data_IF_097102286219
#
_entry.id   IF_097102286219
#
_cell.length_a   1.000
_cell.length_b   1.000
_cell.length_c   1.000
_cell.angle_alpha   90.00
_cell.angle_beta   90.00
_cell.angle_gamma   90.00
#
_symmetry.space_group_name_H-M   'P 1'
#
loop_
_entity.id
_entity.type
_entity.pdbx_description
1 polymer ?
#
# COMPACT_ATOMS: atom_id res chain seq x y z
N UNK A 1 9.06 -10.51 -16.33
CA UNK A 1 10.15 -11.33 -15.45
C UNK A 1 11.91 -11.47 -15.67
N UNK A 2 12.34 -11.46 -16.68
CA UNK A 2 13.56 -11.63 -17.36
C UNK A 2 14.06 -10.33 -16.88
N UNK A 3 13.66 -9.04 -16.26
CA UNK A 3 14.07 -7.71 -16.54
C UNK A 3 13.90 -7.83 -14.95
N UNK A 4 13.11 -8.28 -14.02
CA UNK A 4 12.92 -8.26 -12.94
C UNK A 4 14.04 -9.10 -11.83
N UNK A 5 14.59 -10.25 -12.62
CA UNK A 5 15.70 -10.98 -12.47
C UNK A 5 16.67 -10.27 -12.35
N UNK A 6 17.23 -9.41 -13.45
CA UNK A 6 18.31 -8.77 -13.53
C UNK A 6 19.01 -7.93 -12.89
N UNK A 7 17.52 -6.83 -12.16
CA UNK A 7 17.66 -5.73 -11.44
C UNK A 7 18.00 -6.46 -9.72
N UNK A 8 16.92 -7.81 -9.55
CA UNK A 8 17.07 -8.51 -8.40
C UNK A 8 18.84 -8.68 -8.00
N UNK A 9 18.96 -9.38 -9.32
CA UNK A 9 20.77 -9.72 -9.31
C UNK A 9 21.77 -8.36 -9.18
N UNK A 10 21.63 -7.70 -10.31
CA UNK A 10 22.33 -6.39 -9.70
C UNK A 10 22.53 -5.74 -7.91
N UNK A 11 21.02 -5.61 -7.54
CA UNK A 11 20.98 -5.10 -6.30
C UNK A 11 21.76 -6.09 -5.58
N UNK A 12 21.95 -7.42 -5.76
CA UNK A 12 22.53 -8.13 -4.48
C UNK A 12 24.01 -8.07 -4.52
N UNK A 13 24.56 -8.09 -6.21
CA UNK A 13 25.88 -7.59 -6.17
C UNK A 13 26.21 -6.53 -5.97
N UNK A 14 25.54 -5.22 -5.82
CA UNK A 14 26.13 -3.83 -5.41
C UNK A 14 25.68 -3.98 -3.67
N UNK A 15 25.22 -4.72 -3.29
CA UNK A 15 24.89 -5.13 -1.43
C UNK A 15 26.66 -5.79 -1.22
N UNK A 16 26.93 -7.03 -2.11
CA UNK A 16 28.21 -7.75 -2.08
C UNK A 16 29.34 -7.04 -1.99
N UNK A 17 29.21 -6.23 -3.11
CA UNK A 17 30.29 -5.43 -3.14
C UNK A 17 30.69 -4.56 -2.16
N UNK A 18 29.67 -3.67 -1.53
CA UNK A 18 29.40 -2.64 -0.60
C UNK A 18 29.66 -3.51 0.81
N UNK A 19 29.42 -4.52 1.35
CA UNK A 19 29.88 -5.28 2.02
C UNK A 19 31.03 -5.87 2.14
N UNK A 20 31.58 -6.40 1.33
CA UNK A 20 33.13 -6.69 0.83
C UNK A 20 33.84 -5.60 1.00
N UNK A 21 33.79 -4.08 0.58
CA UNK A 21 34.24 -3.12 0.77
C UNK A 21 34.48 -2.26 2.36
N UNK A 22 33.10 -2.71 2.94
CA UNK A 22 33.54 -2.38 3.90
C UNK A 22 34.02 -3.40 5.16
N UNK A 23 34.05 -4.54 4.65
CA UNK A 23 34.64 -5.84 5.87
C UNK A 23 36.24 -5.67 4.96
N UNK A 24 36.84 -4.62 4.14
CA UNK A 24 38.03 -4.56 3.71
C UNK A 24 38.59 -3.31 4.55
N UNK A 25 37.74 -2.75 4.62
CA UNK A 25 38.43 -1.39 5.25
C UNK A 25 38.36 -1.53 7.18
N UNK A 26 37.27 -2.34 7.14
CA UNK A 26 37.73 -2.96 9.06
C UNK A 26 38.65 -3.78 9.52
N UNK A 27 38.80 -4.47 8.14
CA UNK A 27 39.73 -5.40 8.76
C UNK A 27 40.98 -5.28 9.06
N UNK A 28 41.84 -4.33 8.32
CA UNK A 28 43.12 -3.38 8.80
C UNK A 28 43.02 -2.30 10.86
N UNK A 29 42.22 -2.15 10.93
CA UNK A 29 41.53 -1.71 12.40
C UNK A 29 41.47 -3.08 13.70
N UNK A 30 40.31 -3.84 13.15
CA UNK A 30 39.72 -4.84 13.93
C UNK A 30 41.56 -6.28 13.74
N UNK A 31 42.14 -6.25 13.13
CA UNK A 31 43.15 -6.81 12.94
C UNK A 31 44.27 -6.45 13.66
N UNK A 32 44.53 -4.80 13.88
CA UNK A 32 45.68 -4.46 15.08
C UNK A 32 45.08 -4.48 16.28
N UNK A 33 43.66 -4.09 16.33
CA UNK A 33 42.96 -4.02 17.82
C UNK A 33 43.12 -5.83 18.83
N UNK A 34 42.53 -6.74 17.53
CA UNK A 34 43.19 -8.08 18.06
C UNK A 34 44.29 -8.57 18.14
N UNK A 35 45.27 -7.92 17.66
CA UNK A 35 46.95 -7.94 17.43
C UNK A 35 47.36 -7.60 19.05
N UNK A 36 46.50 -6.63 19.40
CA UNK A 36 47.49 -5.64 20.69
C UNK A 36 46.65 -6.11 21.93
N UNK A 37 45.10 -6.33 21.49
CA UNK A 37 44.81 -7.28 23.01
C UNK A 37 45.15 -8.58 23.28
N UNK A 38 45.55 -9.48 22.20
CA UNK A 38 45.76 -10.65 22.85
C UNK A 38 47.27 -10.62 22.51
N UNK A 39 48.39 -10.01 21.91
CA UNK A 39 49.68 -9.73 22.33
C UNK A 39 50.22 -9.38 23.71
N UNK A 40 49.20 -8.50 24.43
CA UNK A 40 49.56 -8.64 26.18
C UNK A 40 50.39 -10.05 26.41
N UNK A 41 49.68 -10.80 26.13
CA UNK A 41 49.96 -12.19 26.90
C UNK A 41 51.73 -12.55 26.44
N UNK A 42 51.97 -11.97 24.83
CA UNK A 42 53.10 -12.38 24.49
C UNK A 42 54.41 -11.30 25.16
N UNK A 43 53.82 -10.16 26.11
CA UNK A 43 54.87 -9.59 27.02
C UNK A 43 54.72 -10.23 28.06
N UNK A 44 53.74 -10.71 28.81
CA UNK A 44 53.37 -11.11 29.78
C UNK A 44 54.53 -12.00 30.39
N UNK A 45 54.91 -13.14 29.23
CA UNK A 45 55.36 -14.18 30.01
C UNK A 45 57.05 -13.81 30.26
N UNK A 46 58.02 -12.96 29.03
CA UNK A 46 58.89 -12.58 29.24
C UNK A 46 59.25 -11.47 30.82
N UNK A 47 58.19 -10.46 30.78
CA UNK A 47 58.20 -9.93 31.84
C UNK A 47 58.09 -10.97 32.93
N UNK A 48 57.36 -11.86 33.55
CA UNK A 48 57.34 -12.20 34.69
C UNK A 48 59.31 -13.48 34.92
N UNK A 49 59.38 -13.54 33.70
CA UNK A 49 60.61 -14.68 33.47
C UNK A 49 61.89 -13.31 34.29
N UNK A 50 61.88 -12.08 33.51
CA UNK A 50 62.86 -11.30 34.41
C UNK A 50 62.64 -10.86 35.69
N UNK A 51 61.42 -10.59 36.30
CA UNK A 51 61.05 -10.20 37.53
C UNK A 51 61.46 -11.48 38.16
N UNK A 52 61.56 -12.92 37.78
CA UNK A 52 61.67 -14.42 38.52
C UNK A 52 63.26 -13.87 38.81
N UNK A 53 63.96 -13.74 37.54
CA UNK A 53 65.46 -13.60 37.57
C UNK A 53 65.97 -12.59 38.24
N UNK A 54 65.35 -11.77 38.83
CA UNK A 54 65.81 -11.04 40.25
C UNK A 54 65.62 -11.62 41.50
N UNK A 55 65.26 -12.68 41.94
CA UNK A 55 65.50 -13.37 43.00
C UNK A 55 64.24 -13.77 43.74
N UNK A 56 63.11 -13.23 43.18
CA UNK A 56 61.76 -12.79 44.04
C UNK A 56 60.53 -13.27 42.82
N UNK A 57 60.96 -14.79 42.73
CA UNK A 57 59.72 -15.72 42.24
C UNK A 57 58.22 -16.22 42.51
N UNK A 58 57.90 -15.75 43.67
CA UNK A 58 56.72 -15.74 44.73
C UNK A 58 55.78 -14.37 44.10
N UNK A 59 56.84 -13.32 44.02
CA UNK A 59 55.77 -12.06 43.35
C UNK A 59 55.69 -11.92 41.81
N UNK A 60 56.61 -12.68 41.22
CA UNK A 60 56.59 -13.23 39.78
C UNK A 60 55.55 -13.96 39.45
N UNK A 61 55.00 -15.12 39.85
CA UNK A 61 54.09 -15.77 39.89
C UNK A 61 52.79 -15.12 40.24
N UNK A 62 52.58 -14.78 41.82
CA UNK A 62 51.36 -13.84 41.76
C UNK A 62 50.91 -12.67 40.94
N UNK A 63 51.97 -11.87 40.19
CA UNK A 63 51.80 -11.29 39.10
C UNK A 63 51.57 -11.74 37.62
N UNK A 64 51.73 -12.91 37.06
CA UNK A 64 51.34 -13.92 36.26
C UNK A 64 50.22 -14.36 36.05
N UNK A 65 49.99 -14.83 37.17
CA UNK A 65 48.38 -15.84 37.82
C UNK A 65 47.11 -14.35 37.09
N UNK A 66 47.42 -13.30 37.97
CA UNK A 66 46.76 -11.92 37.64
C UNK A 66 46.40 -11.41 36.53
N UNK A 67 47.68 -11.17 36.13
CA UNK A 67 47.50 -10.57 34.53
C UNK A 67 46.75 -11.17 33.61
N UNK A 68 47.49 -13.19 33.69
CA UNK A 68 46.48 -13.91 32.96
C UNK A 68 45.08 -14.23 33.09
N UNK A 69 44.98 -14.04 34.48
CA UNK A 69 43.03 -14.02 34.63
C UNK A 69 42.85 -12.10 34.49
N UNK A 70 43.07 -11.51 34.71
CA UNK A 70 42.66 -9.82 34.76
C UNK A 70 42.44 -9.58 32.82
N UNK A 71 43.93 -9.37 32.00
CA UNK A 71 43.89 -9.33 30.49
C UNK A 71 43.04 -10.25 29.88
N UNK A 72 42.48 -11.30 30.11
CA UNK A 72 41.28 -11.88 29.22
C UNK A 72 39.43 -10.83 29.26
N UNK A 73 39.82 -11.03 31.10
CA UNK A 73 38.17 -10.00 31.04
C UNK A 73 38.96 -8.84 30.53
N UNK A 74 39.29 -7.89 30.87
CA UNK A 74 39.58 -6.35 29.99
C UNK A 74 39.44 -6.35 28.61
N UNK A 75 39.96 -7.02 27.87
CA UNK A 75 39.74 -7.30 26.70
C UNK A 75 38.28 -7.80 26.00
N UNK A 76 37.59 -8.61 26.80
CA UNK A 76 36.21 -8.85 26.54
C UNK A 76 34.96 -7.54 26.81
N UNK A 77 35.83 -6.75 27.71
CA UNK A 77 34.85 -5.60 28.34
C UNK A 77 35.19 -4.65 27.14
N UNK A 78 36.39 -4.65 26.83
CA UNK A 78 36.47 -3.53 24.93
C UNK A 78 36.11 -4.18 24.30
N UNK A 79 35.76 -5.42 24.04
CA UNK A 79 34.91 -6.01 22.65
C UNK A 79 33.59 -5.70 22.78
N UNK A 80 33.07 -5.83 23.99
CA UNK A 80 31.52 -5.43 24.59
C UNK A 80 31.29 -3.89 24.15
N UNK A 81 32.28 -3.18 24.13
CA UNK A 81 32.04 -1.24 24.02
C UNK A 81 32.01 -1.50 22.80
N UNK A 82 33.19 -2.00 22.22
CA UNK A 82 33.11 -1.87 20.61
C UNK A 82 31.93 -2.10 19.83
N UNK A 83 31.21 -3.15 20.32
CA UNK A 83 30.21 -3.83 19.63
C UNK A 83 28.58 -3.09 20.03
N UNK A 84 28.86 -2.56 21.71
CA UNK A 84 27.66 -1.49 21.93
C UNK A 84 27.16 -0.85 20.84
N UNK A 85 28.41 -0.19 20.21
CA UNK A 85 28.53 1.18 19.35
C UNK A 85 27.41 0.89 17.38
N UNK A 86 27.73 -0.46 17.46
CA UNK A 86 26.63 -0.97 16.85
C UNK A 86 25.29 -1.07 16.76
N UNK A 87 25.04 -1.42 18.03
CA UNK A 87 23.72 -1.76 18.79
C UNK A 87 23.19 -0.45 18.72
N UNK A 88 23.51 0.71 19.31
CA UNK A 88 23.09 1.66 19.29
C UNK A 88 23.07 2.42 17.55
N UNK A 89 23.70 2.33 16.73
CA UNK A 89 23.50 2.46 15.66
C UNK A 89 22.40 2.05 15.00
N UNK A 90 22.21 0.91 15.03
CA UNK A 90 20.73 0.64 14.90
C UNK A 90 19.80 1.07 15.61
N UNK A 91 19.60 0.97 16.91
CA UNK A 91 18.91 1.96 17.50
C UNK A 91 18.59 3.24 17.14
N UNK A 92 19.63 3.76 16.89
CA UNK A 92 19.15 5.79 16.67
C UNK A 92 18.73 5.25 15.03
N UNK A 93 18.87 4.30 14.04
CA UNK A 93 18.11 4.06 12.83
C UNK A 93 16.73 3.80 12.92
N UNK A 94 16.61 2.81 13.85
CA UNK A 94 15.07 2.66 14.27
C UNK A 94 14.32 3.47 14.69
N UNK A 95 14.38 4.32 15.87
CA UNK A 95 14.11 5.56 16.31
C UNK A 95 14.02 6.79 15.50
N UNK A 96 15.13 6.65 14.17
CA UNK A 96 14.82 7.67 13.16
C UNK A 96 13.63 7.32 12.28
N UNK A 97 13.24 6.21 11.82
CA UNK A 97 12.49 6.07 11.15
C UNK A 97 11.34 5.70 11.88
N UNK A 98 10.99 5.66 13.24
CA UNK A 98 10.00 5.80 14.23
C UNK A 98 9.17 7.17 14.18
N UNK A 99 10.28 8.57 14.39
CA UNK A 99 10.22 9.65 14.58
C UNK A 99 9.74 10.02 13.13
N UNK A 100 9.98 9.71 11.97
CA UNK A 100 9.56 10.03 10.77
C UNK A 100 8.29 9.89 10.68
N UNK A 101 7.85 8.79 11.47
CA UNK A 101 6.47 8.09 10.92
C UNK A 101 5.71 8.81 12.00
N UNK A 102 6.01 9.04 13.13
CA UNK A 102 5.34 9.96 14.41
C UNK A 102 5.21 11.15 13.87
N UNK A 103 6.22 12.12 13.07
CA UNK A 103 6.61 13.27 12.76
C UNK A 103 5.26 13.52 12.17
N UNK A 104 4.85 12.71 11.06
CA UNK A 104 3.95 12.91 10.26
C UNK A 104 2.63 13.70 10.51
N UNK A 105 2.25 15.12 10.38
CA UNK A 105 1.05 15.75 10.57
C UNK A 105 -0.32 14.88 10.50
N UNK A 106 -1.12 15.00 11.25
CA UNK A 106 -2.24 14.38 10.94
C UNK A 106 -3.11 15.40 10.06
N UNK A 107 -3.80 14.83 8.85
CA UNK A 107 -5.01 16.03 8.66
C UNK A 107 -5.45 16.67 9.07
N UNK A 108 -5.29 17.92 9.22
CA UNK A 108 -6.20 18.89 9.90
C UNK A 108 -7.73 18.97 9.56
N UNK A 109 -8.44 18.66 11.13
CA UNK A 109 -10.21 18.43 10.85
C UNK A 109 -10.17 19.80 10.74
N UNK A 110 -11.75 19.95 10.31
CA UNK A 110 -12.09 21.54 10.83
C UNK A 110 -12.63 21.60 11.64
N UNK A 111 -12.83 22.61 12.72
CA UNK A 111 -13.49 22.94 13.69
C UNK A 111 -14.81 22.93 13.42
N UNK A 112 -15.22 22.82 12.51
CA UNK A 112 -16.72 23.57 11.96
C UNK A 112 -16.86 22.14 11.04
N UNK A 113 -17.92 21.19 11.41
CA UNK A 113 -18.27 19.87 11.38
C UNK A 113 -19.35 19.53 10.63
N UNK A 114 -19.58 20.13 9.15
CA UNK A 114 -20.83 19.87 8.21
C UNK A 114 -21.10 18.46 8.14
N UNK A 115 -22.40 18.35 7.84
CA UNK A 115 -23.29 17.42 7.27
C UNK A 115 -23.39 17.39 6.05
N UNK A 116 -23.06 15.75 5.39
CA UNK A 116 -23.67 15.65 3.73
C UNK A 116 -25.17 15.84 3.81
N UNK A 117 -25.15 16.93 2.63
CA UNK A 117 -26.84 17.09 2.49
C UNK A 117 -27.34 16.11 1.15
N UNK A 118 -26.75 15.02 0.74
CA UNK A 118 -26.85 13.99 -0.33
C UNK A 118 -26.14 13.69 -0.50
N UNK A 119 -26.06 12.88 -1.86
CA UNK A 119 -24.85 11.87 -2.62
C UNK A 119 -24.22 12.37 -3.68
N UNK A 120 -24.54 14.09 -3.82
CA UNK A 120 -23.30 14.43 -5.18
C UNK A 120 -22.20 14.92 -5.20
N UNK A 121 -21.23 14.54 -5.63
CA UNK A 121 -19.81 14.51 -5.96
C UNK A 121 -19.54 15.54 -6.84
N UNK A 122 -18.49 16.78 -6.37
CA UNK A 122 -18.49 17.83 -7.47
C UNK A 122 -17.13 18.33 -7.03
N UNK A 123 -16.38 18.40 -8.56
CA UNK A 123 -15.11 18.77 -8.37
C UNK A 123 -14.76 20.63 -9.10
N UNK A 124 -14.65 21.22 -8.41
CA UNK A 124 -14.18 22.80 -8.47
C UNK A 124 -12.75 23.48 -8.83
N UNK A 125 -12.26 23.12 -10.14
CA UNK A 125 -10.77 23.42 -10.16
C UNK A 125 -9.70 23.02 -9.37
N UNK A 126 -9.69 21.61 -9.45
CA UNK A 126 -9.07 20.77 -8.11
C UNK A 126 -8.01 20.61 -9.05
N UNK A 127 -6.65 21.23 -8.40
CA UNK A 127 -5.43 20.79 -8.37
C UNK A 127 -5.00 20.07 -7.47
N UNK A 128 -4.19 19.28 -7.69
CA UNK A 128 -3.31 18.10 -6.65
C UNK A 128 -1.97 17.45 -7.08
N UNK A 129 -1.20 17.69 -6.40
CA UNK A 129 0.59 16.88 -6.21
C UNK A 129 0.99 16.23 -5.14
N UNK A 130 1.27 15.03 -5.48
CA UNK A 130 1.46 14.09 -4.55
C UNK A 130 2.73 14.52 -3.70
N UNK A 131 3.15 14.29 -2.12
CA UNK A 131 4.70 15.07 -1.91
C UNK A 131 5.32 14.20 -2.59
N UNK A 132 6.42 14.97 -2.60
CA UNK A 132 7.55 14.75 -3.80
C UNK A 132 7.58 14.43 -4.77
N UNK A 133 6.91 15.03 -5.51
CA UNK A 133 6.13 14.98 -6.52
C UNK A 133 6.69 16.20 -7.74
N UNK A 134 6.98 16.38 -8.49
CA UNK A 134 7.73 17.19 -9.61
C UNK A 134 6.14 18.19 -10.65
N UNK A 135 5.36 17.54 -10.24
CA UNK A 135 4.27 17.94 -11.25
C UNK A 135 2.90 17.61 -10.89
N UNK A 136 1.98 17.69 -11.16
CA UNK A 136 0.36 17.71 -10.23
C UNK A 136 0.25 16.87 -11.35
N UNK A 137 -0.14 15.85 -10.37
CA UNK A 137 -1.24 14.87 -10.99
C UNK A 137 -2.67 14.60 -11.45
N UNK A 138 -3.41 16.08 -10.65
CA UNK A 138 -4.27 16.87 -11.85
C UNK A 138 -4.31 18.08 -11.58
N UNK A 139 -4.71 19.00 -12.81
CA UNK A 139 -4.53 20.25 -13.22
C UNK A 139 -6.24 20.66 -13.49
N UNK A 140 -5.59 21.54 -12.60
CA UNK A 140 -7.80 22.11 -13.21
C UNK A 140 -8.97 21.16 -13.27
N UNK A 141 -9.44 20.72 -12.45
CA UNK A 141 -9.99 19.25 -13.20
C UNK A 141 -11.44 19.79 -12.78
N UNK A 142 -12.52 19.61 -13.21
CA UNK A 142 -13.82 20.14 -12.77
C UNK A 142 -14.77 19.28 -13.45
N UNK A 143 -15.49 18.87 -12.69
CA UNK A 143 -16.72 17.31 -12.87
C UNK A 143 -17.50 17.44 -12.10
N UNK A 144 -19.46 17.03 -12.06
CA UNK A 144 -20.14 16.73 -11.04
C UNK A 144 -20.94 15.23 -11.25
N UNK A 145 -20.87 14.26 -10.33
CA UNK A 145 -21.59 13.29 -10.27
C UNK A 145 -22.73 13.65 -9.68
N UNK A 146 -23.62 13.51 -10.38
CA UNK A 146 -25.41 13.89 -9.87
C UNK A 146 -25.51 12.83 -8.92
N UNK A 147 -26.57 12.62 -8.06
CA UNK A 147 -27.52 11.51 -7.41
C UNK A 147 -28.08 10.36 -8.17
N UNK A 148 -27.68 9.22 -8.03
CA UNK A 148 -27.95 8.40 -8.86
C UNK A 148 -27.44 8.46 -10.32
N UNK A 149 -26.18 8.77 -10.76
CA UNK A 149 -25.57 8.73 -12.04
C UNK A 149 -24.23 8.06 -11.65
N UNK A 150 -24.12 7.17 -13.03
CA UNK A 150 -22.71 6.31 -12.97
C UNK A 150 -21.88 7.38 -14.06
N UNK A 151 -20.74 7.55 -13.49
CA UNK A 151 -19.55 8.59 -14.25
C UNK A 151 -18.64 7.41 -14.14
N UNK A 152 -17.76 7.61 -15.53
CA UNK A 152 -16.75 6.73 -16.25
C UNK A 152 -15.74 7.85 -16.10
N UNK A 153 -14.50 7.23 -15.41
CA UNK A 153 -13.09 7.68 -15.77
C UNK A 153 -12.57 6.95 -17.02
N UNK A 154 -11.87 7.40 -17.80
CA UNK A 154 -11.21 6.59 -19.09
C UNK A 154 -10.10 7.72 -19.61
N UNK A 155 -8.92 7.17 -19.55
CA UNK A 155 -7.81 7.24 -20.57
C UNK A 155 -6.68 6.34 -20.11
N UNK A 156 -5.34 7.04 -20.78
CA UNK A 156 -3.87 6.18 -20.50
C UNK A 156 -3.63 6.10 -18.78
N UNK A 157 -2.82 5.29 -18.92
CA UNK A 157 -2.34 4.74 -17.61
C UNK A 157 -1.34 6.17 -16.79
N UNK A 158 -1.36 6.30 -15.84
CA UNK A 158 -0.69 7.70 -15.15
C UNK A 158 -1.60 9.05 -15.46
N UNK A 159 -3.03 8.86 -16.04
CA UNK A 159 -3.36 9.94 -16.20
C UNK A 159 -4.18 10.67 -15.42
N UNK A 160 -4.05 10.83 -14.08
CA UNK A 160 -4.64 11.00 -12.80
C UNK A 160 -6.28 10.32 -12.48
N UNK A 161 -7.01 9.30 -13.15
CA UNK A 161 -8.03 8.87 -12.84
C UNK A 161 -8.03 8.56 -11.35
N UNK A 162 -7.43 7.23 -10.76
CA UNK A 162 -6.70 6.96 -9.26
C UNK A 162 -7.01 7.77 -8.28
N UNK A 163 -5.99 9.18 -9.08
CA UNK A 163 -6.02 10.59 -7.97
C UNK A 163 -7.05 10.95 -7.99
N UNK A 164 -8.17 11.17 -9.11
CA UNK A 164 -9.27 12.08 -8.96
C UNK A 164 -10.08 11.15 -7.76
N UNK A 165 -10.30 9.88 -7.63
CA UNK A 165 -11.00 8.83 -7.03
C UNK A 165 -10.68 8.91 -5.84
N UNK A 166 -9.43 8.92 -5.13
CA UNK A 166 -9.14 9.13 -3.97
C UNK A 166 -9.08 10.00 -3.40
N UNK A 167 -9.50 11.66 -4.14
CA UNK A 167 -9.61 12.25 -3.17
C UNK A 167 -10.93 12.94 -2.70
N UNK A 168 -12.47 12.12 -3.01
CA UNK A 168 -13.34 11.59 -2.65
C UNK A 168 -13.79 11.45 -1.15
N UNK A 169 -13.17 9.84 -0.88
CA UNK A 169 -12.61 10.08 0.45
C UNK A 169 -12.00 10.79 1.39
N UNK A 170 -11.24 11.85 0.75
CA UNK A 170 -10.53 12.79 1.30
C UNK A 170 -9.36 12.05 1.70
N UNK A 171 -8.56 10.48 1.23
CA UNK A 171 -7.30 10.00 1.45
C UNK A 171 -5.90 11.15 1.37
N UNK A 172 -6.34 12.30 0.72
CA UNK A 172 -5.59 13.83 0.34
C UNK A 172 -6.49 15.21 -0.33
N UNK A 173 -5.79 15.54 0.93
CA UNK A 173 -6.34 17.06 0.68
C UNK A 173 -5.66 17.93 -0.32
N UNK A 174 -6.63 18.55 -1.59
CA UNK A 174 -6.11 19.31 -2.79
C UNK A 174 -5.28 20.79 -2.56
N UNK A 175 -4.08 20.69 -3.66
CA UNK A 175 -3.73 22.02 -3.30
C UNK A 175 -4.27 23.65 -3.54
N UNK A 176 -5.16 23.43 -4.74
CA UNK A 176 -6.13 24.51 -5.35
C UNK A 176 -7.67 23.77 -5.61
N UNK A 177 -8.75 24.78 -5.21
CA UNK A 177 -9.79 23.92 -5.79
C UNK A 177 -10.83 23.69 -4.25
N UNK A 178 -12.05 22.80 -4.80
CA UNK A 178 -12.60 22.16 -4.31
C UNK A 178 -12.77 20.29 -4.08
N UNK A 179 -12.89 19.65 -3.56
CA UNK A 179 -14.10 18.45 -4.03
C UNK A 179 -15.35 18.38 -2.62
N UNK A 180 -16.55 18.75 -2.88
CA UNK A 180 -17.53 18.55 -2.17
C UNK A 180 -18.30 17.48 -2.42
N UNK A 181 -18.65 16.72 -1.26
CA UNK A 181 -19.85 15.42 -1.25
C UNK A 181 -20.67 15.43 -0.32
N UNK A 182 -22.35 15.83 -1.27
CA UNK A 182 -23.50 16.21 -0.53
C UNK A 182 -23.28 17.84 -0.71
N UNK A 183 -22.63 18.91 -1.53
CA UNK A 183 -22.79 20.48 -1.10
C UNK A 183 -21.95 20.55 -0.19
N UNK A 184 -21.33 19.51 0.73
CA UNK A 184 -20.24 20.33 1.87
C UNK A 184 -18.90 20.07 1.22
N UNK A 185 -17.62 21.05 1.47
CA UNK A 185 -16.20 20.73 1.07
C UNK A 185 -15.77 19.11 2.26
N UNK A 186 -14.82 18.03 1.36
CA UNK A 186 -14.69 17.31 1.99
C UNK A 186 -14.16 17.51 3.33
N UNK A 187 -12.64 18.41 3.02
CA UNK A 187 -12.01 19.36 4.15
C UNK A 187 -12.58 19.75 5.39
N UNK A 188 -14.40 19.98 5.07
CA UNK A 188 -15.31 20.32 5.90
C UNK A 188 -16.14 19.02 7.01
N UNK A 189 -16.29 18.09 6.60
CA UNK A 189 -16.99 16.69 6.85
C UNK A 189 -16.14 16.12 7.64
N UNK A 190 -16.83 15.52 8.90
CA UNK A 190 -16.01 14.44 9.89
C UNK A 190 -15.84 13.69 9.02
N UNK A 191 -14.73 12.56 9.58
CA UNK A 191 -14.02 11.69 8.38
C UNK A 191 -14.80 10.61 8.57
N UNK A 192 -15.62 10.17 10.15
CA UNK A 192 -16.79 8.75 10.24
C UNK A 192 -17.95 9.42 9.39
N UNK A 193 -18.19 10.36 9.27
CA UNK A 193 -19.24 10.36 8.18
C UNK A 193 -18.97 10.57 6.79
N UNK A 194 -17.77 11.06 6.77
CA UNK A 194 -17.27 11.11 5.09
C UNK A 194 -17.24 9.59 4.34
N UNK A 195 -16.47 8.84 5.22
CA UNK A 195 -16.37 7.77 5.37
C UNK A 195 -17.78 6.69 5.07
N UNK A 196 -18.62 6.91 6.29
CA UNK A 196 -19.70 6.08 5.87
C UNK A 196 -20.63 6.40 5.02
N UNK A 197 -20.59 7.84 4.22
CA UNK A 197 -21.00 8.49 2.66
C UNK A 197 -20.29 7.38 1.13
N UNK A 198 -19.15 6.99 1.59
CA UNK A 198 -18.63 6.24 0.05
C UNK A 198 -18.23 4.90 0.40
N UNK A 199 -18.50 4.07 -0.27
CA UNK A 199 -17.65 3.03 -0.51
C UNK A 199 -17.04 2.98 -1.41
N UNK A 200 -15.71 2.48 -1.21
CA UNK A 200 -14.40 2.37 -2.25
C UNK A 200 -14.05 1.17 -2.25
N UNK A 201 -14.08 0.38 -3.41
CA UNK A 201 -13.38 -0.40 -3.83
C UNK A 201 -11.82 -0.42 -4.64
N UNK A 202 -11.03 -0.74 -4.24
CA UNK A 202 -9.68 -0.56 -4.83
C UNK A 202 -9.14 -1.56 -5.42
N UNK A 203 -8.69 -1.66 -6.55
CA UNK A 203 -7.74 -2.46 -7.61
C UNK A 203 -7.03 -3.32 -6.66
N UNK A 204 -6.10 -2.69 -6.05
CA UNK A 204 -5.23 -4.05 -5.37
C UNK A 204 -6.18 -4.53 -4.19
N UNK A 205 -7.04 -5.77 -4.40
CA UNK A 205 -7.93 -5.97 -3.07
C UNK A 205 -7.34 -7.07 -2.28
N UNK A 206 -7.45 -6.35 -0.97
CA UNK A 206 -6.65 -6.94 0.71
C UNK A 206 -7.40 -7.67 0.97
N UNK A 207 -7.41 -8.59 1.57
CA UNK A 207 -7.88 -9.64 2.57
C UNK A 207 -7.16 -9.79 3.75
N UNK A 208 -7.81 -9.47 4.97
CA UNK A 208 -7.26 -9.42 6.70
C UNK A 208 -6.65 -10.82 6.42
N UNK A 209 -5.90 -11.41 7.52
CA UNK A 209 -5.69 -12.82 7.67
C UNK A 209 -6.74 -13.21 9.04
N UNK A 210 -8.13 -12.78 9.01
CA UNK A 210 -9.37 -13.57 9.80
C UNK A 210 -10.05 -14.60 8.32
N UNK A 211 -11.42 -14.59 9.49
CA UNK A 211 -12.21 -15.23 8.54
C UNK A 211 -12.67 -14.42 7.31
N UNK A 212 -13.88 -15.20 6.28
CA UNK A 212 -14.53 -14.21 5.32
C UNK A 212 -15.42 -13.46 5.99
N UNK A 213 -16.06 -13.85 7.28
CA UNK A 213 -16.95 -13.14 7.86
C UNK A 213 -16.58 -12.11 8.60
N UNK A 214 -15.56 -11.68 9.18
CA UNK A 214 -14.81 -10.66 9.49
C UNK A 214 -14.06 -10.05 8.56
N UNK A 215 -13.72 -10.30 7.45
CA UNK A 215 -13.14 -10.04 6.27
C UNK A 215 -14.44 -8.71 5.41
N UNK A 216 -15.96 -8.94 5.31
CA UNK A 216 -16.92 -8.81 4.79
C UNK A 216 -17.37 -7.92 6.01
N UNK A 217 -17.37 -7.94 7.16
CA UNK A 217 -18.09 -7.02 8.41
C UNK A 217 -16.88 -6.17 8.53
N UNK A 218 -15.75 -6.19 8.40
CA UNK A 218 -15.01 -4.89 8.39
C UNK A 218 -15.07 -3.77 8.05
N UNK A 219 -16.16 -3.89 7.27
CA UNK A 219 -17.19 -2.80 6.46
C UNK A 219 -18.16 -2.22 7.40
N UNK A 220 -18.87 -3.16 8.41
CA UNK A 220 -19.66 -2.52 9.22
C UNK A 220 -19.83 -3.54 9.96
N UNK A 221 -19.20 -3.09 11.80
CA UNK A 221 -18.74 -4.60 12.73
C UNK A 221 -20.29 -4.42 12.99
N UNK A 222 -20.85 -4.06 13.16
CA UNK A 222 -22.64 -4.49 13.86
C UNK A 222 -23.51 -5.32 12.95
N UNK A 223 -22.96 -5.74 11.80
CA UNK A 223 -24.07 -6.57 11.33
C UNK A 223 -24.09 -7.69 11.53
N UNK A 224 -25.06 -8.38 11.57
CA UNK A 224 -25.30 -10.12 11.66
C UNK A 224 -24.66 -10.88 10.83
N UNK A 225 -24.80 -12.14 11.03
CA UNK A 225 -24.13 -13.15 10.49
C UNK A 225 -25.25 -13.34 9.21
N UNK A 226 -26.02 -13.30 9.00
CA UNK A 226 -27.55 -13.27 8.09
C UNK A 226 -27.14 -12.09 7.00
N UNK A 227 -26.59 -10.69 7.54
CA UNK A 227 -26.50 -9.81 6.73
C UNK A 227 -25.15 -9.98 6.16
N UNK A 228 -24.53 -10.76 6.65
CA UNK A 228 -23.34 -10.64 5.94
C UNK A 228 -23.18 -11.86 4.71
N UNK A 229 -23.88 -12.60 5.38
CA UNK A 229 -24.30 -14.14 4.14
C UNK A 229 -24.90 -13.19 3.20
N UNK A 230 -26.24 -12.73 3.17
CA UNK A 230 -26.97 -11.61 2.17
C UNK A 230 -26.05 -10.84 1.16
N UNK A 231 -25.16 -10.17 2.07
CA UNK A 231 -23.69 -9.28 0.68
C UNK A 231 -23.01 -9.94 0.06
N UNK A 232 -22.81 -11.64 0.86
CA UNK A 232 -22.12 -12.51 0.00
C UNK A 232 -22.53 -12.94 -0.98
N UNK A 233 -23.83 -13.38 -1.00
CA UNK A 233 -24.86 -13.82 -1.68
C UNK A 233 -25.03 -12.64 -3.10
N UNK A 234 -25.10 -11.84 -2.63
CA UNK A 234 -25.26 -10.58 -3.87
C UNK A 234 -24.06 -10.19 -4.45
N UNK A 235 -22.94 -10.42 -3.94
CA UNK A 235 -21.52 -10.47 -4.34
C UNK A 235 -21.07 -11.57 -5.22
N UNK A 236 -22.16 -12.18 -5.43
CA UNK A 236 -22.23 -13.69 -6.28
C UNK A 236 -20.77 -14.80 -5.71
N UNK A 237 -20.89 -14.83 -4.37
CA UNK A 237 -19.79 -15.49 -3.72
C UNK A 237 -20.30 -16.97 -3.31
N UNK A 238 -20.86 -17.37 -3.67
CA UNK A 238 -21.74 -18.52 -3.13
C UNK A 238 -20.72 -20.21 -3.40
N UNK A 239 -20.17 -19.80 -4.95
CA UNK A 239 -18.79 -21.12 -5.75
C UNK A 239 -17.93 -20.81 -4.60
N UNK A 240 -17.33 -19.53 -3.92
CA UNK A 240 -16.21 -19.54 -2.46
C UNK A 240 -16.71 -20.42 -1.73
N UNK A 241 -17.86 -20.19 -1.11
CA UNK A 241 -18.67 -20.54 0.77
C UNK A 241 -18.42 -22.30 0.48
N UNK A 242 -19.09 -22.40 -0.72
CA UNK A 242 -19.35 -24.08 -1.06
C UNK A 242 -17.56 -25.00 -1.00
N UNK A 243 -16.77 -23.46 -1.67
CA UNK A 243 -15.46 -24.49 -1.91
C UNK A 243 -14.59 -24.76 -0.67
N UNK A 244 -15.14 -23.54 0.39
CA UNK A 244 -14.15 -23.92 1.20
C UNK A 244 -14.40 -24.49 2.54
N UNK A 245 -13.71 -25.15 3.26
CA UNK A 245 -14.40 -26.33 4.44
C UNK A 245 -15.13 -25.83 5.62
N UNK A 246 -15.06 -24.28 5.95
CA UNK A 246 -15.89 -24.15 7.17
C UNK A 246 -16.21 -22.42 6.38
N UNK A 247 -17.03 -22.75 5.06
CA UNK A 247 -17.50 -21.28 3.88
C UNK A 247 -17.15 -20.47 4.80
N UNK A 248 -18.02 -19.30 5.80
CA UNK A 248 -17.51 -18.17 6.00
C UNK A 248 -16.85 -17.81 7.06
N UNK A 249 -16.74 -19.30 7.95
CA UNK A 249 -15.60 -18.72 9.30
C UNK A 249 -13.91 -19.45 8.83
N UNK A 250 -13.80 -19.83 7.64
CA UNK A 250 -12.44 -20.07 6.49
C UNK A 250 -11.66 -18.96 7.13
N UNK A 251 -10.75 -19.13 7.59
CA UNK A 251 -9.35 -17.78 7.65
C UNK A 251 -8.74 -17.82 6.52
N UNK A 252 -8.43 -16.99 5.57
CA UNK A 252 -8.02 -16.46 4.54
C UNK A 252 -6.59 -16.29 5.17
N UNK A 253 -5.31 -16.86 3.61
CA UNK A 253 -4.05 -16.40 4.20
C UNK A 253 -3.15 -17.67 5.46
N UNK A 254 -4.28 -18.56 5.95
CA UNK A 254 -3.52 -18.88 6.94
C UNK A 254 -3.70 -21.06 6.46
N UNK A 255 -2.61 -21.26 6.66
CA UNK A 255 -2.48 -22.84 6.22
C UNK A 255 -2.79 -23.33 5.17
N UNK A 256 -2.42 -22.18 4.06
CA UNK A 256 -2.55 -22.75 3.00
C UNK A 256 -3.89 -22.28 2.08
N UNK A 257 -5.12 -21.57 3.16
CA UNK A 257 -6.16 -21.46 2.30
C UNK A 257 -6.02 -20.20 1.57
N UNK A 258 -6.10 -19.74 -0.02
CA UNK A 258 -5.48 -18.78 -0.78
C UNK A 258 -6.66 -18.58 -1.98
N UNK A 259 -7.46 -17.23 -2.12
CA UNK A 259 -8.33 -17.02 -2.73
C UNK A 259 -7.64 -16.37 -4.08
N UNK A 260 -8.56 -16.29 -5.60
CA UNK A 260 -7.72 -15.83 -6.68
C UNK A 260 -8.35 -14.59 -6.13
N UNK A 261 -7.18 -14.01 -7.28
CA UNK A 261 -7.40 -12.40 -7.47
C UNK A 261 -9.40 -12.22 -7.90
N UNK A 262 -10.15 -12.60 -8.50
CA UNK A 262 -11.48 -12.47 -9.06
C UNK A 262 -12.17 -12.70 -7.62
N UNK A 263 -11.87 -14.27 -7.04
CA UNK A 263 -12.25 -14.41 -5.48
C UNK A 263 -12.46 -13.39 -5.14
N UNK A 264 -11.08 -12.81 -4.07
CA UNK A 264 -10.81 -11.64 -3.81
C UNK A 264 -11.50 -10.43 -4.05
N UNK A 265 -11.90 -10.09 -4.96
CA UNK A 265 -12.38 -8.94 -5.90
C UNK A 265 -14.00 -9.21 -5.44
N UNK A 266 -14.70 -10.30 -5.59
CA UNK A 266 -15.89 -10.82 -4.97
C UNK A 266 -16.31 -10.26 -3.68
N UNK A 267 -15.30 -11.02 -2.51
CA UNK A 267 -15.48 -10.50 -1.23
C UNK A 267 -15.10 -8.88 -0.63
N UNK A 268 -14.30 -8.55 -1.77
CA UNK A 268 -14.56 -6.43 -1.88
C UNK A 268 -15.72 -6.08 -2.25
N UNK A 269 -15.99 -6.45 -2.96
CA UNK A 269 -17.60 -6.30 -3.48
C UNK A 269 -18.31 -6.49 -2.52
N UNK A 270 -18.81 -7.62 -1.71
CA UNK A 270 -19.68 -8.28 -0.67
C UNK A 270 -19.26 -7.46 0.66
N UNK A 271 -18.10 -6.50 0.80
CA UNK A 271 -17.68 -5.54 1.58
C UNK A 271 -18.71 -4.34 1.48
N UNK A 272 -18.23 -3.73 -0.01
CA UNK A 272 -19.11 -2.67 -0.17
C UNK A 272 -20.65 -2.67 -0.46
N UNK A 273 -21.07 -3.70 -0.68
CA UNK A 273 -22.68 -3.91 -0.31
C UNK A 273 -23.11 -4.17 1.07
N UNK A 274 -22.05 -4.54 1.52
CA UNK A 274 -22.67 -4.92 3.21
C UNK A 274 -22.70 -3.42 3.41
N UNK A 275 -21.52 -2.69 3.38
CA UNK A 275 -21.39 -1.26 3.82
C UNK A 275 -23.13 -0.54 3.62
N UNK A 276 -23.24 -0.58 2.25
CA UNK A 276 -24.54 0.36 1.30
C UNK A 276 -24.38 1.57 1.99
N UNK A 277 -23.04 1.92 1.00
CA UNK A 277 -23.00 3.61 1.11
C UNK A 277 -23.99 4.10 -0.29
N UNK A 278 -24.34 5.41 -0.03
CA UNK A 278 -24.84 6.10 -1.20
C UNK A 278 -23.90 6.44 -2.44
N UNK A 279 -22.64 6.33 -2.25
CA UNK A 279 -21.72 6.57 -3.30
C UNK A 279 -20.78 5.54 -3.20
N UNK A 280 -20.33 4.94 -4.18
CA UNK A 280 -19.43 4.33 -4.31
C UNK A 280 -18.58 4.79 -5.84
N UNK A 281 -17.19 4.16 -5.09
CA UNK A 281 -16.39 4.94 -6.17
C UNK A 281 -15.70 3.15 -6.31
N UNK A 282 -14.84 3.11 -7.76
CA UNK A 282 -14.24 1.75 -8.15
C UNK A 282 -13.18 1.79 -8.91
N UNK A 283 -12.40 1.67 -8.59
CA UNK A 283 -10.72 1.42 -9.07
C UNK A 283 -10.79 0.14 -9.40
N UNK A 284 -10.81 0.36 -11.02
CA UNK A 284 -10.32 -1.07 -11.96
C UNK A 284 -10.75 -2.37 -11.65
N UNK A 285 -12.01 -2.33 -11.12
CA UNK A 285 -12.40 -4.00 -10.42
C UNK A 285 -12.41 -5.41 -11.43
N UNK A 286 -12.09 -5.13 -12.09
CA UNK A 286 -11.70 -6.32 -13.72
C UNK A 286 -10.34 -6.94 -13.91
N UNK A 287 -9.69 -6.35 -13.55
CA UNK A 287 -7.61 -6.55 -14.50
C UNK A 287 -7.43 -7.92 -14.35
N UNK A 288 -8.29 -8.44 -13.49
CA UNK A 288 -7.30 -10.30 -13.07
C UNK A 288 -7.83 -11.49 -13.50
N UNK A 289 -9.55 -11.08 -13.67
CA UNK A 289 -10.60 -12.22 -13.74
C UNK A 289 -10.51 -12.98 -14.81
N UNK A 290 -10.73 -14.15 -14.67
CA UNK A 290 -10.42 -14.95 -15.75
C UNK A 290 -12.19 -14.93 -16.22
N UNK A 291 -12.78 -15.25 -17.59
CA UNK A 291 -13.99 -15.09 -18.33
C UNK A 291 -15.40 -15.50 -17.56
N UNK A 292 -15.19 -16.81 -16.47
CA UNK A 292 -16.23 -17.09 -16.01
C UNK A 292 -16.07 -16.04 -14.73
N UNK A 293 -15.44 -15.92 -13.72
CA UNK A 293 -15.11 -14.59 -12.72
C UNK A 293 -15.91 -13.61 -12.74
N UNK A 294 -15.18 -13.10 -14.21
CA UNK A 294 -15.44 -11.89 -15.04
C UNK A 294 -17.37 -11.49 -15.32
N UNK A 295 -17.89 -12.69 -15.73
CA UNK A 295 -19.52 -12.50 -15.44
C UNK A 295 -20.40 -12.68 -13.91
N UNK A 296 -19.56 -13.53 -12.97
CA UNK A 296 -19.72 -13.02 -11.75
C UNK A 296 -19.43 -11.68 -11.23
N UNK A 297 -18.70 -10.81 -11.62
CA UNK A 297 -18.07 -9.67 -11.11
C UNK A 297 -18.76 -8.57 -11.60
N UNK A 298 -19.34 -8.58 -12.73
CA UNK A 298 -20.19 -7.76 -13.10
C UNK A 298 -21.73 -8.19 -12.55
N UNK A 299 -22.16 -8.54 -12.42
CA UNK A 299 -23.01 -9.46 -11.80
C UNK A 299 -23.16 -8.44 -10.35
N UNK A 300 -22.20 -8.83 -9.50
CA UNK A 300 -22.20 -8.03 -8.06
C UNK A 300 -21.87 -6.79 -8.59
N UNK A 301 -21.28 -6.24 -9.53
CA UNK A 301 -21.44 -4.66 -9.76
C UNK A 301 -22.48 -4.28 -9.68
N UNK A 302 -23.25 -5.10 -11.06
CA UNK A 302 -24.93 -4.49 -10.86
C UNK A 302 -25.77 -4.25 -9.67
N UNK A 303 -25.67 -5.23 -8.61
CA UNK A 303 -26.07 -5.01 -7.51
C UNK A 303 -25.22 -3.93 -6.41
N UNK A 304 -24.37 -4.08 -6.29
CA UNK A 304 -23.95 -2.61 -5.55
C UNK A 304 -23.76 -1.55 -6.38
N UNK A 305 -24.10 -1.07 -7.36
CA UNK A 305 -24.22 0.16 -8.02
C UNK A 305 -25.68 0.48 -8.25
N UNK A 306 -26.68 -0.22 -8.14
CA UNK A 306 -28.41 -0.18 -8.33
C UNK A 306 -28.42 0.64 -7.42
N UNK A 307 -29.06 2.07 -8.20
CA UNK A 307 -29.57 3.51 -7.50
C UNK A 307 -28.89 4.35 -6.53
N UNK A 308 -27.75 3.99 -6.80
CA UNK A 308 -26.61 4.90 -5.88
C UNK A 308 -25.68 5.58 -7.20
N UNK A 309 -24.97 6.70 -6.59
CA UNK A 309 -23.74 7.22 -7.20
C UNK A 309 -22.81 7.12 -7.36
N UNK A 310 -22.05 6.30 -8.43
CA UNK A 310 -21.30 5.80 -9.19
C UNK A 310 -20.15 7.13 -9.63
N UNK A 311 -18.90 6.57 -8.91
CA UNK A 311 -17.02 7.00 -10.17
C UNK A 311 -16.99 6.19 -9.82
N UNK A 312 -16.75 4.93 -11.71
CA UNK A 312 -16.12 4.28 -11.68
C UNK A 312 -14.68 4.59 -12.60
N UNK A 313 -13.40 4.14 -12.42
CA UNK A 313 -12.66 3.82 -13.04
C UNK A 313 -12.50 2.56 -14.16
N UNK A 314 -12.12 2.85 -15.40
CA UNK A 314 -12.23 1.61 -16.51
C UNK A 314 -11.28 1.39 -17.25
N UNK A 315 -10.78 0.46 -16.94
CA UNK A 315 -9.47 -0.23 -17.81
C UNK A 315 -10.38 -1.05 -19.04
N UNK A 316 -11.30 -1.52 -18.94
CA UNK A 316 -12.07 -2.25 -20.03
C UNK A 316 -13.15 -1.24 -20.44
N UNK A 317 -12.74 -0.72 -21.59
CA UNK A 317 -14.29 0.06 -22.88
C UNK A 317 -15.30 -0.14 -22.40
N UNK A 318 -15.51 -1.68 -22.50
CA UNK A 318 -16.60 -1.99 -22.51
C UNK A 318 -17.52 -2.26 -21.36
N UNK A 319 -17.23 -1.69 -20.27
CA UNK A 319 -18.06 -1.65 -18.94
C UNK A 319 -18.56 -0.45 -18.65
N UNK A 320 -17.77 0.59 -19.52
CA UNK A 320 -18.33 2.04 -19.37
C UNK A 320 -18.95 2.37 -20.83
N UNK A 321 -19.52 1.54 -21.73
CA UNK A 321 -20.51 2.12 -22.53
C UNK A 321 -21.94 2.76 -21.82
N UNK A 322 -22.23 1.83 -20.72
CA UNK A 322 -23.62 2.28 -20.57
C UNK A 322 -23.83 3.14 -19.59
N UNK A 323 -22.48 3.95 -19.23
CA UNK A 323 -22.19 4.99 -18.08
C UNK A 323 -23.09 6.42 -18.60
N UNK A 324 -23.86 7.13 -17.45
CA UNK A 324 -24.65 8.13 -18.34
C UNK A 324 -23.52 9.35 -18.28
N UNK A 325 -22.45 9.40 -18.02
CA UNK A 325 -21.00 10.42 -18.20
C UNK A 325 -19.64 9.59 -18.57
N UNK A 326 -19.29 9.49 -19.54
CA UNK A 326 -17.71 9.09 -19.48
C UNK A 326 -16.51 10.70 -19.26
N UNK A 327 -15.83 10.70 -18.80
CA UNK A 327 -15.17 11.51 -18.38
C UNK A 327 -13.56 10.74 -19.46
N UNK A 328 -12.96 11.21 -20.57
CA UNK A 328 -11.44 11.06 -20.60
C UNK A 328 -10.18 11.83 -20.40
N UNK A 329 -9.66 11.13 -19.24
CA UNK A 329 -8.38 11.72 -18.08
C UNK A 329 -6.96 11.90 -18.82
N UNK A 330 -6.23 12.41 -19.21
CA UNK A 330 -4.92 12.76 -19.76
C UNK A 330 -4.10 13.33 -19.39
N UNK A 331 -2.92 13.35 -18.69
CA UNK A 331 -2.18 14.46 -18.11
C UNK A 331 -2.47 14.72 -17.15
N UNK A 332 -3.41 14.75 -16.25
CA UNK A 332 -4.13 15.20 -14.85
C UNK A 332 -5.56 15.95 -15.28
N UNK A 333 -5.94 15.97 -17.04
CA UNK A 333 -6.74 17.01 -17.40
C UNK A 333 -7.87 16.16 -17.80
N UNK A 334 -9.72 16.51 -17.84
CA UNK A 334 -10.32 16.22 -18.28
C UNK A 334 -10.26 16.64 -19.97
N UNK A 335 -10.18 15.82 -20.96
CA UNK A 335 -10.22 15.95 -22.66
C UNK A 335 -11.03 15.92 -23.19
N UNK A 336 -11.97 15.37 -23.15
CA UNK A 336 -13.57 14.69 -23.90
C UNK A 336 -14.24 14.43 -22.39
N UNK A 337 -15.28 14.67 -22.55
CA UNK A 337 -16.32 14.34 -21.62
C UNK A 337 -18.08 14.22 -22.47
N UNK A 338 -18.91 13.16 -22.09
CA UNK A 338 -19.51 12.74 -22.98
C UNK A 338 -20.15 11.29 -22.78
N UNK A 339 -21.48 11.01 -23.14
CA UNK A 339 -21.80 9.86 -23.52
C UNK A 339 -21.06 8.76 -24.58
N UNK A 340 -21.01 8.08 -24.30
CA UNK A 340 -20.23 6.69 -25.35
C UNK A 340 -20.21 7.30 -27.05
N UNK A 341 -21.93 7.27 -27.24
CA UNK A 341 -22.02 7.51 -28.14
C UNK A 341 -21.79 9.18 -28.96
N UNK A 342 -21.73 9.70 -27.99
CA UNK A 342 -21.12 11.67 -28.47
C UNK A 342 -19.08 11.37 -28.50
N UNK A 343 -18.74 10.39 -27.69
CA UNK A 343 -17.69 10.82 -27.61
C UNK A 343 -16.91 9.38 -28.80
N UNK A 344 -17.74 8.84 -29.31
CA UNK A 344 -17.46 8.15 -30.70
C UNK A 344 -17.27 9.15 -31.83
N UNK A 345 -18.84 9.36 -31.89
CA UNK A 345 -18.41 10.50 -33.08
C UNK A 345 -17.73 11.37 -33.06
N UNK A 346 -17.13 11.75 -31.91
CA UNK A 346 -16.00 12.90 -31.78
C UNK A 346 -14.47 12.42 -32.84
N UNK A 347 -14.84 11.53 -33.08
CA UNK A 347 -13.43 11.17 -33.38
C UNK A 347 -12.09 11.21 -32.64
N UNK A 348 -12.06 11.46 -31.42
CA UNK A 348 -11.31 11.93 -30.05
C UNK A 348 -10.18 10.55 -30.02
N UNK A 349 -9.84 11.40 -28.92
CA UNK A 349 -8.93 10.26 -28.25
C UNK A 349 -9.68 8.71 -27.58
N UNK A 350 -11.17 9.30 -27.01
CA UNK A 350 -12.11 8.09 -26.88
C UNK A 350 -12.47 6.81 -28.23
N UNK A 351 -12.80 7.93 -29.48
CA UNK A 351 -12.96 6.91 -30.52
C UNK A 351 -11.67 6.09 -30.62
N UNK A 352 -10.69 6.95 -30.91
CA UNK A 352 -9.15 5.71 -30.69
C UNK A 352 -8.97 4.71 -30.36
N UNK A 353 -9.20 4.94 -28.15
CA UNK A 353 -9.03 4.05 -27.58
C UNK A 353 -10.22 2.78 -27.67
N UNK A 354 -11.12 3.18 -28.26
CA UNK A 354 -12.45 2.11 -28.46
C UNK A 354 -12.16 1.70 -29.57
N UNK A 355 -11.70 1.96 -31.03
CA UNK A 355 -11.24 1.29 -32.04
C UNK A 355 -9.90 0.51 -31.48
N UNK A 356 -8.96 0.70 -30.63
CA UNK A 356 -8.05 -0.08 -30.41
C UNK A 356 -8.84 -1.17 -29.43
N UNK A 357 -9.34 -0.88 -28.63
CA UNK A 357 -10.27 -2.32 -27.93
C UNK A 357 -11.05 -3.05 -28.84
N UNK A 358 -11.55 -2.39 -29.55
CA UNK A 358 -12.67 -3.38 -30.81
C UNK A 358 -11.31 -4.29 -31.72
N UNK A 359 -10.38 -3.49 -31.76
CA UNK A 359 -9.32 -4.60 -32.67
C UNK A 359 -8.81 -5.46 -32.30
N UNK A 360 -8.44 -5.20 -30.40
CA UNK A 360 -7.71 -6.26 -29.86
C UNK A 360 -8.77 -7.43 -29.45
N UNK A 361 -10.10 -7.10 -29.35
CA UNK A 361 -11.04 -8.08 -29.31
C UNK A 361 -11.11 -8.92 -30.36
N UNK A 362 -11.49 -8.33 -31.87
CA UNK A 362 -11.58 -9.52 -32.68
C UNK A 362 -10.39 -10.19 -32.70
N UNK A 363 -8.97 -10.33 -32.64
CA UNK A 363 -7.89 -10.77 -32.55
C UNK A 363 -7.92 -12.00 -31.33
N UNK A 364 -8.98 -11.77 -30.49
CA UNK A 364 -9.30 -12.96 -29.62
C UNK A 364 -10.27 -14.09 -29.76
N UNK A 365 -10.77 -14.16 -31.13
CA UNK A 365 -11.48 -15.41 -31.72
C UNK A 365 -10.59 -15.80 -32.80
#
# INVERSE_FOLDING_TARGET
TVYSFKAFYAAIQDYSDLASQYAMNCRTGQTCFLTFINGAFALLIPAALLIASGGDVRTALVNLIFYALFAPACGQMINRIMYMSEAVMEADEAIGRLDEILSQKPMEESKVQKKPAGDAVVFAHVTFTYPGADRPALEDVSFSVQPGQVVALVGPSGGGKTTAASLIPRFWDVDSGSVTVGGADVRELDSTALMGQVAFVFQDTRLFKESLLENIRAARPDASREEVLAAAHAAQCDDILEKLPQGLDTVVGAKGVYLSGGEQQRIALARAILKDAPIVVLDEATAFADPENEALIQKAFWELTRGKTVLMIAHRLSTVRDADNILVVEKGSIREQGTHDQLEAQDGLYAKMWQDYRQAAAWKV
#
